data_IF_411266675476
#
_entry.id   IF_411266675476
#
_cell.length_a   1.000
_cell.length_b   1.000
_cell.length_c   1.000
_cell.angle_alpha   90.00
_cell.angle_beta   90.00
_cell.angle_gamma   90.00
#
_symmetry.space_group_name_H-M   'P 1'
#
loop_
_entity.id
_entity.type
_entity.pdbx_description
1 polymer ?
#
# COMPACT_ATOMS: atom_id res chain seq x y z
N UNK A 1 -1.56 30.19 1.13
CA UNK A 1 -1.64 29.12 2.12
C UNK A 1 -3.28 29.41 1.90
N UNK A 2 -4.19 27.80 1.90
CA UNK A 2 -5.45 27.98 1.86
C UNK A 2 -5.96 27.65 3.43
N UNK A 3 -7.04 27.99 4.10
CA UNK A 3 -7.60 28.27 4.97
C UNK A 3 -8.20 26.97 5.21
N UNK A 4 -7.83 26.09 5.99
CA UNK A 4 -8.84 25.04 5.89
C UNK A 4 -10.37 24.95 6.69
N UNK A 5 -10.74 25.69 7.13
CA UNK A 5 -12.24 25.82 7.32
C UNK A 5 -12.89 26.39 6.01
N UNK A 6 -12.29 26.97 5.44
CA UNK A 6 -12.94 26.98 4.49
C UNK A 6 -13.09 26.38 3.05
N UNK A 7 -12.11 25.57 3.35
CA UNK A 7 -11.93 24.54 2.09
C UNK A 7 -13.20 23.15 2.80
N UNK A 8 -12.85 23.19 4.34
CA UNK A 8 -13.99 21.75 4.67
C UNK A 8 -15.05 22.35 4.63
N UNK A 9 -15.50 23.96 4.77
CA UNK A 9 -16.68 24.69 4.85
C UNK A 9 -17.72 23.87 3.11
N UNK A 10 -16.61 23.81 2.12
CA UNK A 10 -17.43 23.58 0.79
C UNK A 10 -17.78 22.16 1.27
N UNK A 11 -19.32 21.73 0.69
CA UNK A 11 -20.04 20.53 0.70
C UNK A 11 -19.38 19.54 -0.36
N UNK A 12 -19.17 20.23 -1.07
CA UNK A 12 -18.70 19.51 -2.31
C UNK A 12 -17.11 18.73 -2.12
N UNK A 13 -15.86 19.77 -1.45
CA UNK A 13 -14.88 19.19 -0.98
C UNK A 13 -14.83 18.17 0.43
N UNK A 14 -16.18 18.31 1.54
CA UNK A 14 -16.39 17.16 1.93
C UNK A 14 -16.69 16.09 2.01
N UNK A 15 -17.59 16.01 0.55
CA UNK A 15 -17.86 14.75 0.20
C UNK A 15 -16.55 14.27 -0.66
N UNK A 16 -15.56 14.68 -1.26
CA UNK A 16 -14.59 14.27 -2.07
C UNK A 16 -13.71 14.00 -0.48
N UNK A 17 -13.15 14.41 0.31
CA UNK A 17 -12.72 14.06 0.69
C UNK A 17 -12.87 12.49 1.94
N UNK A 18 -14.53 12.80 1.74
CA UNK A 18 -14.66 11.05 2.43
C UNK A 18 -14.87 9.91 1.35
N UNK A 19 -14.77 10.35 0.24
CA UNK A 19 -14.77 9.70 -0.69
C UNK A 19 -13.09 9.23 -1.27
N UNK A 20 -12.23 9.92 -0.21
CA UNK A 20 -10.92 9.57 -0.93
C UNK A 20 -10.18 10.20 -2.01
N UNK A 21 -11.05 10.61 -2.44
CA UNK A 21 -10.43 11.72 -3.90
C UNK A 21 -9.29 12.91 -3.72
N UNK A 22 -9.42 13.51 -2.67
CA UNK A 22 -8.79 14.49 -2.23
C UNK A 22 -7.74 14.20 -1.48
N UNK A 23 -6.55 15.26 -1.68
CA UNK A 23 -5.35 15.24 -1.22
C UNK A 23 -5.47 16.53 -0.49
N UNK A 24 -4.67 16.08 0.92
CA UNK A 24 -4.65 17.90 1.48
C UNK A 24 -3.02 17.74 2.04
N UNK A 25 -2.32 18.72 1.22
CA UNK A 25 -1.14 18.49 1.79
C UNK A 25 -0.88 19.58 3.07
N UNK A 26 0.14 19.44 3.70
CA UNK A 26 0.34 20.28 4.82
C UNK A 26 1.57 20.35 5.09
N UNK A 27 1.94 21.76 5.59
CA UNK A 27 3.18 22.37 5.82
C UNK A 27 3.47 21.88 7.40
N UNK A 28 4.69 22.30 7.49
CA UNK A 28 5.10 21.95 8.66
C UNK A 28 4.87 22.11 9.89
N UNK A 29 3.63 23.05 9.92
CA UNK A 29 3.27 23.68 11.27
C UNK A 29 1.43 23.00 10.98
N UNK A 30 1.20 21.93 9.74
CA UNK A 30 -0.06 21.16 9.86
C UNK A 30 -1.23 22.33 8.93
N UNK A 31 -0.46 23.44 8.48
CA UNK A 31 -1.69 24.44 7.78
C UNK A 31 -1.92 23.73 6.30
N UNK A 32 -3.16 23.57 5.77
CA UNK A 32 -2.74 23.54 4.13
C UNK A 32 -2.18 24.41 3.58
N UNK A 33 -1.76 24.04 2.70
CA UNK A 33 -0.82 24.73 1.46
C UNK A 33 -1.50 24.46 0.29
N UNK A 34 -2.37 22.80 -0.09
CA UNK A 34 -2.48 22.72 -1.40
C UNK A 34 -3.54 21.56 -1.06
N UNK A 35 -4.62 21.88 -2.37
CA UNK A 35 -5.52 20.30 -2.09
C UNK A 35 -5.24 19.95 -3.55
N UNK A 36 -5.60 18.65 -3.86
CA UNK A 36 -5.22 18.26 -5.11
C UNK A 36 -6.54 16.70 -5.17
N UNK A 37 -7.10 17.05 -6.32
CA UNK A 37 -7.62 15.84 -6.95
C UNK A 37 -7.49 14.55 -7.57
N UNK A 38 -7.02 13.66 -6.98
CA UNK A 38 -6.87 12.20 -7.41
C UNK A 38 -8.02 11.31 -8.27
N UNK A 39 -7.72 11.45 -9.84
CA UNK A 39 -8.56 10.72 -10.45
C UNK A 39 -7.87 9.96 -10.84
N UNK A 40 -8.24 8.71 -11.21
CA UNK A 40 -8.10 7.16 -11.99
C UNK A 40 -8.94 7.19 -12.95
N UNK A 41 -8.09 6.07 -13.73
CA UNK A 41 -8.79 6.11 -14.95
C UNK A 41 -9.59 4.64 -15.19
N UNK A 42 -10.47 4.89 -16.00
CA UNK A 42 -11.19 3.23 -15.93
C UNK A 42 -10.73 1.97 -16.13
N UNK A 43 -9.87 2.03 -17.13
CA UNK A 43 -8.44 0.87 -16.97
C UNK A 43 -8.04 0.01 -15.44
N UNK A 44 -8.03 1.30 -14.34
CA UNK A 44 -7.42 0.98 -13.15
C UNK A 44 -8.41 0.11 -13.06
N UNK A 45 -9.55 0.74 -12.71
CA UNK A 45 -11.20 0.36 -11.90
C UNK A 45 -11.37 -1.39 -12.91
N UNK A 46 -11.22 -1.33 -14.35
CA UNK A 46 -11.36 -2.93 -14.72
C UNK A 46 -10.06 -3.92 -14.37
N UNK A 47 -8.91 -3.40 -13.88
CA UNK A 47 -7.51 -3.91 -13.40
C UNK A 47 -7.77 -4.26 -11.99
N UNK A 48 -8.66 -3.28 -11.07
CA UNK A 48 -9.20 -3.75 -9.97
C UNK A 48 -9.54 -5.15 -9.75
N UNK A 49 -10.93 -5.16 -10.76
CA UNK A 49 -11.88 -6.20 -10.85
C UNK A 49 -11.40 -7.11 -11.12
N UNK A 50 -10.21 -7.60 -11.73
CA UNK A 50 -9.85 -8.52 -12.31
C UNK A 50 -8.97 -8.74 -11.41
N UNK A 51 -8.36 -8.45 -10.07
CA UNK A 51 -8.05 -8.99 -9.01
C UNK A 51 -8.61 -9.52 -8.11
N UNK A 52 -10.14 -8.76 -8.06
CA UNK A 52 -10.98 -9.59 -6.96
C UNK A 52 -11.51 -10.73 -7.72
N UNK A 53 -11.45 -10.72 -8.85
CA UNK A 53 -12.47 -11.86 -9.70
C UNK A 53 -11.17 -13.14 -9.51
N UNK A 54 -9.87 -13.50 -9.94
CA UNK A 54 -8.62 -13.67 -9.50
C UNK A 54 -9.07 -14.53 -8.23
N UNK A 55 -9.39 -13.89 -6.77
CA UNK A 55 -9.35 -14.10 -5.63
C UNK A 55 -10.39 -15.17 -5.55
N UNK A 56 -11.27 -14.20 -6.22
CA UNK A 56 -12.68 -15.33 -5.59
C UNK A 56 -12.88 -15.94 -6.88
N UNK A 57 -12.00 -16.72 -7.72
CA UNK A 57 -12.39 -17.69 -8.60
C UNK A 57 -11.27 -18.43 -7.81
N UNK A 58 -10.24 -18.06 -7.53
CA UNK A 58 -8.70 -19.56 -7.02
C UNK A 58 -8.76 -19.27 -5.74
N UNK A 59 -9.80 -18.79 -4.95
CA UNK A 59 -9.96 -18.83 -3.69
C UNK A 59 -8.93 -18.64 -2.92
N UNK A 60 -8.04 -17.17 -2.90
CA UNK A 60 -7.28 -17.36 -2.56
C UNK A 60 -7.26 -16.48 -0.90
N UNK A 61 -6.94 -17.34 -0.04
CA UNK A 61 -6.82 -16.92 1.63
C UNK A 61 -5.63 -15.39 1.77
N UNK A 62 -6.04 -15.47 2.85
CA UNK A 62 -5.27 -14.49 3.63
C UNK A 62 -4.59 -13.08 2.93
N UNK A 63 -4.83 -12.49 1.65
CA UNK A 63 -4.68 -11.81 1.14
C UNK A 63 -5.71 -10.48 1.00
N UNK A 64 -5.44 -9.49 1.81
CA UNK A 64 -6.66 -8.24 1.63
C UNK A 64 -6.20 -7.42 0.23
N UNK A 65 -7.37 -7.01 -0.27
CA UNK A 65 -7.09 -6.48 -1.69
C UNK A 65 -7.85 -4.96 -1.56
N UNK A 66 -7.51 -3.97 -1.22
CA UNK A 66 -8.43 -2.88 -1.49
C UNK A 66 -8.27 -1.84 -2.51
N UNK A 67 -9.46 -1.05 -2.95
CA UNK A 67 -8.73 0.09 -3.61
C UNK A 67 -8.45 1.67 -2.90
N UNK A 68 -7.27 1.68 -2.94
CA UNK A 68 -7.11 2.54 -1.55
C UNK A 68 -6.06 4.21 -2.87
N UNK A 69 -6.54 4.83 -1.93
CA UNK A 69 -5.93 6.58 -2.65
C UNK A 69 -4.69 6.43 -3.42
N UNK A 70 -4.05 5.95 -3.88
CA UNK A 70 -3.03 5.93 -4.42
C UNK A 70 -2.58 4.41 -5.07
N UNK A 71 -3.94 3.30 -5.26
CA UNK A 71 -3.43 2.41 -6.14
C UNK A 71 -4.30 0.96 -5.58
N UNK A 72 -4.35 -0.49 -6.32
CA UNK A 72 -4.81 -1.14 -5.51
C UNK A 72 -3.62 -1.51 -4.66
N UNK A 73 -3.86 -1.69 -3.46
CA UNK A 73 -3.47 -2.20 -2.58
C UNK A 73 -3.75 -3.86 -1.68
N UNK A 74 -2.47 -4.68 -2.08
CA UNK A 74 -2.30 -5.61 -1.66
C UNK A 74 -1.90 -5.78 -0.25
N UNK A 75 -2.79 -5.73 1.28
CA UNK A 75 -2.08 -6.16 2.24
C UNK A 75 -1.48 -7.67 2.83
N UNK A 76 -0.59 -7.67 3.39
CA UNK A 76 -0.21 -9.20 3.49
C UNK A 76 0.65 -9.39 4.84
N UNK A 77 -0.08 -10.38 6.23
CA UNK A 77 1.05 -10.26 6.90
C UNK A 77 1.98 -11.89 6.71
N UNK A 78 3.00 -11.74 5.62
CA UNK A 78 4.27 -12.73 5.65
C UNK A 78 4.74 -12.66 6.69
N UNK A 79 5.15 -14.24 7.00
CA UNK A 79 5.97 -14.71 8.05
C UNK A 79 7.32 -14.75 7.42
N UNK A 80 8.20 -14.51 8.11
CA UNK A 80 9.74 -14.56 8.15
C UNK A 80 10.37 -15.55 9.16
N UNK A 81 11.34 -15.69 8.60
CA UNK A 81 12.21 -16.25 10.24
C UNK A 81 12.50 -15.46 11.63
N UNK A 82 12.42 -15.63 12.44
CA UNK A 82 12.55 -14.66 13.77
C UNK A 82 14.09 -13.85 13.49
N UNK A 83 13.70 -12.76 13.76
CA UNK A 83 14.76 -11.80 13.67
C UNK A 83 15.80 -12.02 12.41
N UNK A 84 14.58 -12.20 11.35
CA UNK A 84 15.90 -12.73 10.06
C UNK A 84 14.84 -12.17 8.85
N UNK A 85 15.43 -11.28 7.68
CA UNK A 85 15.07 -10.56 6.77
C UNK A 85 14.49 -11.76 5.51
N UNK A 86 14.51 -13.10 5.71
CA UNK A 86 14.48 -14.49 4.94
C UNK A 86 12.40 -14.84 5.36
N UNK A 87 11.89 -14.99 3.99
CA UNK A 87 10.78 -15.48 4.02
C UNK A 87 10.53 -17.18 4.65
N UNK A 88 9.71 -17.74 5.64
CA UNK A 88 9.41 -18.89 5.41
C UNK A 88 9.42 -19.31 4.30
N UNK A 89 9.53 -20.70 4.20
CA UNK A 89 9.40 -21.29 2.56
C UNK A 89 8.20 -21.61 2.13
N UNK A 90 6.90 -21.96 3.61
CA UNK A 90 5.26 -21.95 2.91
C UNK A 90 4.87 -20.69 2.47
N UNK A 91 5.54 -19.58 2.38
CA UNK A 91 4.90 -18.15 1.90
C UNK A 91 5.32 -18.28 0.48
N UNK A 92 5.87 -19.05 -0.01
CA UNK A 92 6.56 -19.02 -1.51
C UNK A 92 4.89 -18.84 -2.82
N UNK A 93 3.96 -19.96 -2.24
CA UNK A 93 2.45 -19.85 -2.83
C UNK A 93 1.81 -18.73 -2.67
N UNK A 94 2.05 -18.24 -1.55
CA UNK A 94 1.06 -16.69 -1.55
C UNK A 94 1.97 -15.39 -2.53
N UNK A 95 3.44 -15.24 -2.47
CA UNK A 95 4.02 -14.75 -3.21
C UNK A 95 4.27 -14.59 -4.91
N UNK A 96 4.01 -16.46 -5.18
CA UNK A 96 3.72 -16.54 -6.44
C UNK A 96 2.27 -16.26 -6.71
N UNK A 97 1.25 -15.86 -6.26
CA UNK A 97 -0.46 -15.61 -5.89
C UNK A 97 -0.28 -14.06 -6.51
N UNK A 98 0.41 -13.45 -5.74
CA UNK A 98 0.53 -11.83 -6.03
C UNK A 98 1.38 -11.51 -7.04
N UNK A 99 2.04 -12.16 -7.30
CA UNK A 99 2.95 -11.93 -8.71
C UNK A 99 2.17 -11.88 -9.84
N UNK A 100 1.47 -13.15 -10.09
CA UNK A 100 0.61 -13.80 -11.06
C UNK A 100 -0.37 -12.45 -11.24
N UNK A 101 -0.96 -12.17 -10.18
CA UNK A 101 -2.25 -11.38 -10.35
C UNK A 101 -1.58 -9.70 -10.36
N UNK A 102 -0.16 -9.11 -9.99
CA UNK A 102 0.67 -8.04 -10.64
C UNK A 102 1.14 -8.24 -12.15
N UNK A 103 0.91 -9.25 -12.65
CA UNK A 103 1.46 -9.67 -13.71
C UNK A 103 0.30 -9.12 -14.65
N UNK A 104 -0.71 -9.86 -14.41
CA UNK A 104 -2.18 -9.90 -14.92
C UNK A 104 -2.57 -8.35 -15.48
N UNK A 105 -2.33 -7.65 -14.56
CA UNK A 105 -2.60 -6.11 -14.37
C UNK A 105 -1.75 -5.07 -15.02
N UNK A 106 -0.39 -5.28 -15.11
CA UNK A 106 0.77 -4.62 -15.43
C UNK A 106 0.59 -5.20 -17.48
N UNK A 107 0.07 -5.90 -17.73
CA UNK A 107 -0.38 -5.99 -19.07
C UNK A 107 -0.82 -5.18 -19.98
N UNK A 108 -2.03 -4.65 -19.40
CA UNK A 108 -3.33 -3.94 -19.95
C UNK A 108 -3.15 -2.51 -19.76
N UNK A 109 -2.17 -2.51 -18.23
CA UNK A 109 -2.16 -0.57 -18.05
C UNK A 109 -1.00 -0.67 -17.51
N UNK A 110 -0.24 1.06 -17.29
CA UNK A 110 0.97 1.24 -16.71
C UNK A 110 0.91 1.28 -15.05
N UNK A 111 1.54 0.22 -14.86
CA UNK A 111 1.54 0.27 -13.09
C UNK A 111 3.11 0.65 -12.83
N UNK A 112 3.36 1.04 -11.66
CA UNK A 112 4.56 1.21 -10.73
C UNK A 112 3.89 0.52 -9.59
N UNK A 113 4.92 -0.27 -8.62
CA UNK A 113 4.98 -1.50 -7.48
C UNK A 113 5.57 -0.77 -6.57
N UNK A 114 4.46 -0.39 -5.40
CA UNK A 114 5.81 -0.14 -3.94
C UNK A 114 5.45 -0.69 -3.04
N UNK A 115 6.54 -1.31 -2.29
CA UNK A 115 6.62 -2.65 -1.36
C UNK A 115 7.17 -1.51 0.05
N UNK A 116 5.63 -1.58 0.99
CA UNK A 116 6.32 -1.07 2.17
C UNK A 116 5.97 -2.34 3.21
N UNK A 117 6.71 -2.12 4.15
CA UNK A 117 7.37 -3.05 5.57
C UNK A 117 7.14 -2.54 6.73
N UNK A 118 6.63 -3.40 7.35
CA UNK A 118 6.13 -2.56 9.00
C UNK A 118 5.68 -3.53 10.08
N UNK A 119 6.50 -3.37 11.38
CA UNK A 119 6.41 -4.17 12.29
C UNK A 119 5.39 -3.82 13.69
N UNK A 120 5.19 -4.69 14.53
CA UNK A 120 4.48 -4.29 15.48
C UNK A 120 5.72 -3.59 15.96
N UNK A 121 4.80 -2.26 17.53
CA UNK A 121 6.21 -2.03 18.21
C UNK A 121 6.56 -3.24 19.41
N UNK A 122 7.91 -2.97 19.61
CA UNK A 122 8.02 -4.05 20.68
C UNK A 122 9.39 -3.24 21.24
N UNK A 123 9.59 -1.74 21.72
CA UNK A 123 10.64 -0.90 21.85
C UNK A 123 12.16 -0.92 21.90
N UNK A 124 12.15 -1.39 20.22
CA UNK A 124 13.73 -1.65 19.64
C UNK A 124 12.78 -0.82 18.04
N UNK A 125 13.30 0.76 18.20
CA UNK A 125 12.73 1.60 17.06
C UNK A 125 14.01 1.24 15.75
N UNK A 126 14.92 1.34 16.42
CA UNK A 126 15.98 1.02 15.19
C UNK A 126 16.28 -0.12 14.32
N UNK A 127 16.38 -1.29 15.45
CA UNK A 127 16.01 -2.52 14.99
C UNK A 127 15.04 -3.00 14.11
N UNK A 128 13.68 -1.82 14.59
CA UNK A 128 12.91 -2.66 14.09
C UNK A 128 12.67 -1.99 12.64
N UNK A 129 12.83 -0.99 12.64
CA UNK A 129 13.63 0.22 11.22
C UNK A 129 14.37 -0.83 10.19
N UNK A 130 15.52 -0.96 10.35
CA UNK A 130 16.35 -1.98 9.61
C UNK A 130 15.87 -3.54 9.18
N UNK A 131 15.25 -4.19 10.23
CA UNK A 131 14.41 -5.52 9.56
C UNK A 131 13.48 -4.98 8.57
N UNK A 132 12.72 -4.03 8.81
CA UNK A 132 11.73 -3.40 8.10
C UNK A 132 11.60 -3.28 6.56
N UNK A 133 12.65 -2.73 6.62
CA UNK A 133 14.02 -2.81 5.36
C UNK A 133 14.20 -3.80 4.50
N UNK A 134 14.80 -4.38 5.32
CA UNK A 134 15.66 -5.75 4.46
C UNK A 134 14.65 -6.74 4.30
N UNK A 135 13.56 -6.73 5.31
CA UNK A 135 12.43 -7.85 4.91
C UNK A 135 11.50 -7.35 3.57
N UNK A 136 11.00 -5.86 3.39
CA UNK A 136 10.88 -5.15 2.40
C UNK A 136 11.38 -5.96 0.92
N UNK A 137 12.87 -5.55 1.11
CA UNK A 137 13.49 -5.57 0.31
C UNK A 137 13.46 -7.41 -0.07
N UNK A 138 13.47 -8.14 0.16
CA UNK A 138 13.23 -9.61 0.27
C UNK A 138 11.89 -10.14 -0.34
N UNK A 139 10.72 -9.50 0.03
CA UNK A 139 9.50 -9.45 -0.78
C UNK A 139 9.68 -8.79 -2.14
N UNK A 140 10.37 -7.79 -2.08
CA UNK A 140 10.40 -7.08 -3.49
C UNK A 140 11.25 -8.24 -4.47
N UNK A 141 12.49 -8.59 -3.90
CA UNK A 141 12.94 -9.65 -4.95
C UNK A 141 12.84 -10.75 -5.13
N UNK A 142 11.91 -11.64 -4.46
CA UNK A 142 11.04 -12.90 -4.54
C UNK A 142 9.85 -12.10 -5.54
N UNK A 143 8.77 -11.13 -5.55
CA UNK A 143 8.17 -11.32 -6.31
C UNK A 143 8.98 -11.29 -8.24
N UNK A 144 10.05 -9.95 -7.81
CA UNK A 144 11.12 -10.36 -8.93
C UNK A 144 11.39 -11.73 -9.77
N UNK A 145 11.72 -12.63 -8.76
CA UNK A 145 12.06 -13.72 -9.04
C UNK A 145 10.79 -14.73 -9.91
N UNK A 146 9.59 -14.00 -9.40
CA UNK A 146 8.54 -14.98 -9.75
C UNK A 146 7.68 -14.09 -11.20
N UNK A 147 8.64 -13.11 -11.96
CA UNK A 147 8.43 -12.72 -12.99
C UNK A 147 8.10 -11.37 -12.91
N UNK A 148 7.86 -10.48 -12.45
CA UNK A 148 7.60 -8.78 -12.36
C UNK A 148 8.69 -8.25 -12.31
N UNK A 149 8.42 -7.49 -13.33
CA UNK A 149 10.14 -6.69 -13.86
C UNK A 149 10.18 -5.73 -12.53
N UNK A 150 11.33 -5.75 -12.55
CA UNK A 150 12.32 -4.90 -11.12
C UNK A 150 11.95 -3.45 -11.55
N UNK A 151 12.23 -2.72 -12.90
CA UNK A 151 12.09 -1.54 -12.90
C UNK A 151 10.54 -0.84 -12.38
N UNK A 152 9.79 -1.56 -12.09
CA UNK A 152 8.88 -1.39 -11.68
C UNK A 152 8.25 -1.07 -10.02
N UNK A 153 9.29 -1.27 -9.27
CA UNK A 153 9.70 -1.30 -8.23
C UNK A 153 10.29 -0.22 -7.38
N UNK A 154 9.71 0.26 -6.16
CA UNK A 154 10.71 1.06 -4.99
C UNK A 154 9.83 0.28 -3.80
N UNK A 155 10.39 0.29 -2.87
CA UNK A 155 10.39 -0.06 -1.47
C UNK A 155 11.01 0.09 -0.61
N UNK A 156 10.13 0.44 0.43
CA UNK A 156 10.01 1.32 1.94
C UNK A 156 9.93 0.45 3.30
N UNK A 157 10.82 0.58 4.46
CA UNK A 157 10.32 0.06 5.59
C UNK A 157 10.29 1.16 6.69
N UNK A 158 8.83 0.77 6.78
CA UNK A 158 8.87 2.20 7.91
C UNK A 158 8.92 1.57 9.70
N UNK A 159 9.15 0.30 10.17
CA UNK A 159 9.06 -0.20 11.38
C UNK A 159 7.67 -0.36 11.82
N UNK A 160 7.94 0.10 13.34
CA UNK A 160 6.63 0.29 13.62
C UNK A 160 6.23 1.47 14.04
N UNK A 161 6.68 2.60 12.86
CA UNK A 161 5.86 4.10 12.44
C UNK A 161 4.81 4.09 12.24
N UNK A 162 3.89 3.21 11.52
CA UNK A 162 2.39 3.40 11.07
C UNK A 162 1.68 2.00 11.10
N UNK A 163 1.65 2.24 12.59
CA UNK A 163 0.59 1.25 13.09
C UNK A 163 -0.77 1.33 12.09
N UNK A 164 -1.44 0.24 12.28
CA UNK A 164 -2.95 -0.11 11.73
C UNK A 164 -3.74 -0.71 12.61
N UNK A 165 -3.03 -0.86 14.13
CA UNK A 165 -3.66 -1.08 15.21
C UNK A 165 -3.32 -1.23 16.32
N UNK A 166 -3.53 -1.22 17.47
CA UNK A 166 -3.17 -1.44 18.88
C UNK A 166 -1.37 -2.06 19.18
N UNK A 167 -0.70 -1.61 19.58
CA UNK A 167 0.52 -2.49 20.28
C UNK A 167 0.29 -2.99 21.30
N UNK A 168 -0.90 -2.86 22.11
CA UNK A 168 -0.89 -3.46 23.57
C UNK A 168 -1.22 -4.60 23.67
N UNK A 169 -1.92 -5.11 22.46
CA UNK A 169 -2.48 -6.44 22.24
C UNK A 169 -2.11 -7.28 20.91
N UNK A 170 -1.55 -8.73 21.56
CA UNK A 170 -1.03 -9.49 20.16
C UNK A 170 -2.18 -9.64 19.41
N UNK A 171 -3.16 -9.15 19.26
CA UNK A 171 -4.09 -9.55 18.10
C UNK A 171 -3.71 -7.92 16.96
N UNK A 172 -3.85 -6.73 17.44
CA UNK A 172 -3.19 -6.03 17.50
C UNK A 172 -1.48 -5.80 16.65
N UNK A 173 -0.80 -6.41 17.49
CA UNK A 173 0.87 -6.31 16.83
C UNK A 173 0.50 -7.77 15.95
N UNK A 174 -0.38 -8.14 15.27
CA UNK A 174 -0.22 -9.60 14.26
C UNK A 174 -0.87 -8.66 13.05
N UNK A 175 -1.79 -7.49 13.19
CA UNK A 175 -1.77 -6.42 12.57
C UNK A 175 -0.57 -5.64 11.97
N UNK A 176 -0.29 -5.17 12.57
CA UNK A 176 0.81 -4.40 12.31
C UNK A 176 1.93 -4.83 11.83
N UNK A 177 2.20 -6.18 12.13
CA UNK A 177 3.04 -7.25 11.30
C UNK A 177 2.83 -7.28 9.87
N UNK A 178 3.23 -6.85 8.99
CA UNK A 178 2.36 -6.62 7.58
C UNK A 178 3.25 -5.91 6.36
N UNK A 179 3.15 -6.36 5.37
CA UNK A 179 4.02 -6.16 3.83
C UNK A 179 2.94 -5.48 3.52
N UNK A 180 2.82 -4.35 2.33
CA UNK A 180 1.88 -3.64 1.68
C UNK A 180 2.01 -3.42 0.06
N UNK A 181 1.57 -3.86 -0.47
CA UNK A 181 2.14 -3.95 -1.89
C UNK A 181 1.12 -2.78 -2.28
N UNK A 182 1.60 -2.03 -3.26
CA UNK A 182 0.76 -1.41 -4.16
C UNK A 182 0.79 -1.34 -5.58
N UNK A 183 -0.01 -1.50 -5.92
CA UNK A 183 -0.16 -1.13 -7.30
C UNK A 183 -0.28 0.28 -7.98
N UNK A 184 0.52 0.83 -8.07
CA UNK A 184 0.09 2.40 -8.08
C UNK A 184 -0.06 2.70 -9.84
N UNK A 185 -1.36 3.28 -10.34
CA UNK A 185 -1.36 3.96 -11.62
C UNK A 185 -0.81 5.10 -11.87
N UNK A 186 -0.76 5.40 -13.44
CA UNK A 186 -0.78 7.16 -13.50
C UNK A 186 -1.62 7.56 -13.08
N UNK A 187 -1.61 8.23 -12.25
CA UNK A 187 -2.56 9.15 -11.67
C UNK A 187 -2.98 10.40 -12.21
N UNK A 188 -3.99 11.21 -12.33
CA UNK A 188 -3.88 12.82 -12.69
C UNK A 188 -4.69 13.28 -11.70
N UNK A 189 -3.56 14.52 -11.35
CA UNK A 189 -3.27 15.07 -10.01
C UNK A 189 -4.45 16.72 -10.72
N UNK A 190 -5.71 16.81 -10.47
CA UNK A 190 -6.14 18.06 -10.90
C UNK A 190 -5.74 19.01 -8.94
N UNK A 191 -5.22 19.79 -9.73
CA UNK A 191 -5.25 21.23 -9.00
C UNK A 191 -6.75 22.10 -8.92
N UNK A 192 -7.25 22.85 -7.83
CA UNK A 192 -8.54 23.09 -7.51
C UNK A 192 -8.31 24.06 -6.68
N UNK A 193 -8.81 25.88 -7.62
CA UNK A 193 -9.28 26.68 -6.70
C UNK A 193 -10.42 26.65 -5.62
N UNK A 194 -10.04 26.57 -4.85
CA UNK A 194 -10.52 26.11 -3.27
C UNK A 194 -11.01 27.86 -2.42
#
# INVERSE_FOLDING_TARGET
RKDALKILGNEENRRLLADGKVVILLDKKNLVYDVQTVEKDPEYYASYRTVKKYIYENKVPDINVTDSLTGILFSVDLKFIPDSPELLPQERPRIRRIAEMLTEIIRNNEFTILVEGHTADLGKPVGQMNLSIERTRTVMNALIEEGVPQELFTYKGYGATRPVATNATEEGRAQNRRVDITARPRATYIQRDW
#
